data_IF_622642169674
#
_entry.id   IF_622642169674
#
_cell.length_a   1.000
_cell.length_b   1.000
_cell.length_c   1.000
_cell.angle_alpha   90.00
_cell.angle_beta   90.00
_cell.angle_gamma   90.00
#
_symmetry.space_group_name_H-M   'P 1'
#
loop_
_entity.id
_entity.type
_entity.pdbx_description
1 polymer ?
#
# COMPACT_ATOMS: atom_id res chain seq x y z
N UNK A 1 7.04 18.35 6.09
CA UNK A 1 7.16 17.56 6.64
C UNK A 1 7.47 15.94 5.41
N UNK A 2 8.46 15.52 5.57
CA UNK A 2 9.25 14.61 4.79
C UNK A 2 8.77 13.22 5.27
N UNK A 3 7.98 12.34 4.13
CA UNK A 3 7.72 10.90 4.93
C UNK A 3 8.78 10.17 4.16
N UNK A 4 9.91 9.82 4.67
CA UNK A 4 10.99 9.05 4.05
C UNK A 4 10.41 7.83 4.02
N UNK A 5 9.67 6.82 4.12
CA UNK A 5 8.88 5.56 4.06
C UNK A 5 8.76 5.54 3.10
N UNK A 6 8.99 6.38 1.88
CA UNK A 6 8.85 6.38 0.06
C UNK A 6 10.02 5.44 0.08
N UNK A 7 11.00 6.06 0.89
CA UNK A 7 12.82 5.89 0.67
C UNK A 7 12.94 4.43 0.95
N UNK A 8 12.06 3.52 1.20
CA UNK A 8 12.25 2.03 1.40
C UNK A 8 12.44 1.46 0.02
N UNK A 9 13.26 1.92 -0.62
CA UNK A 9 13.82 1.51 -2.36
C UNK A 9 14.86 0.68 -1.84
N UNK A 10 14.86 -0.07 -2.82
CA UNK A 10 16.14 -1.35 -2.80
C UNK A 10 17.83 -0.38 -2.72
N UNK A 11 18.29 -1.11 -1.81
CA UNK A 11 19.78 -1.11 -1.52
C UNK A 11 20.01 -2.09 -2.28
N UNK A 12 20.97 -1.73 -3.69
CA UNK A 12 22.03 -3.02 -4.01
C UNK A 12 23.14 -2.71 -3.86
N UNK A 13 24.63 -3.43 -3.77
CA UNK A 13 25.56 -3.43 -3.75
C UNK A 13 26.24 -3.91 -5.10
N UNK A 14 26.91 -3.00 -5.82
CA UNK A 14 27.56 -3.22 -7.27
C UNK A 14 29.13 -3.80 -6.59
N UNK A 15 29.01 -4.91 -6.64
CA UNK A 15 30.23 -6.06 -6.34
C UNK A 15 31.66 -5.12 -7.28
N UNK A 16 31.71 -4.88 -8.10
CA UNK A 16 32.75 -4.14 -8.98
C UNK A 16 33.41 -2.86 -8.28
N UNK A 17 32.26 -1.70 -7.87
CA UNK A 17 32.89 -0.94 -7.22
C UNK A 17 33.01 -0.56 -5.62
N UNK A 18 32.39 -1.90 -5.13
CA UNK A 18 32.22 -2.30 -3.73
C UNK A 18 31.29 -1.06 -2.90
N UNK A 19 30.44 -0.37 -3.75
CA UNK A 19 29.56 0.39 -3.26
C UNK A 19 28.15 0.20 -3.27
N UNK A 20 27.59 1.09 -2.46
CA UNK A 20 26.15 0.41 -2.01
C UNK A 20 25.14 1.52 -2.92
N UNK A 21 23.82 1.73 -3.45
CA UNK A 21 22.95 2.71 -4.63
C UNK A 21 22.01 2.67 -3.76
N UNK A 22 21.25 3.69 -3.38
CA UNK A 22 19.92 3.73 -2.89
C UNK A 22 19.35 4.01 -4.42
N UNK A 23 18.27 3.09 -4.57
CA UNK A 23 17.03 3.26 -5.63
C UNK A 23 16.31 3.86 -5.14
N UNK A 24 16.16 4.78 -5.17
CA UNK A 24 14.85 5.82 -4.87
C UNK A 24 13.76 6.10 -6.08
N UNK A 25 12.69 6.17 -6.04
CA UNK A 25 11.56 6.18 -7.07
C UNK A 25 11.81 7.35 -7.20
N UNK A 26 11.62 8.06 -8.32
CA UNK A 26 11.28 9.42 -8.44
C UNK A 26 10.14 10.10 -8.85
N UNK A 27 9.66 11.38 -8.38
CA UNK A 27 8.08 11.80 -9.21
C UNK A 27 8.14 12.15 -10.73
N UNK A 28 6.75 12.61 -10.83
CA UNK A 28 7.21 13.10 -12.19
C UNK A 28 7.73 14.22 -12.72
N UNK A 29 8.54 14.90 -11.98
CA UNK A 29 9.57 15.87 -11.91
C UNK A 29 11.20 15.70 -12.15
N UNK A 30 11.00 13.82 -11.77
CA UNK A 30 12.29 13.40 -11.24
C UNK A 30 13.35 13.32 -10.25
N UNK A 31 12.27 14.10 -9.80
CA UNK A 31 12.69 14.41 -8.01
C UNK A 31 12.83 13.08 -7.09
N UNK A 32 14.18 12.91 -6.68
CA UNK A 32 14.24 11.79 -5.71
C UNK A 32 13.78 12.38 -4.05
N UNK A 33 13.75 13.24 -3.90
CA UNK A 33 13.34 13.70 -2.44
C UNK A 33 12.74 15.10 -2.40
N UNK A 34 12.18 15.28 -1.43
CA UNK A 34 11.98 16.93 -1.32
C UNK A 34 12.37 17.09 0.73
N UNK A 35 13.08 17.79 0.94
CA UNK A 35 14.08 18.07 1.95
C UNK A 35 13.55 19.93 2.25
N UNK A 36 13.36 20.12 3.63
CA UNK A 36 13.43 21.65 4.48
C UNK A 36 14.14 21.73 5.36
N UNK A 37 15.07 22.34 5.31
CA UNK A 37 16.48 22.56 6.30
C UNK A 37 15.45 23.74 7.20
N UNK A 38 16.08 23.55 8.63
CA UNK A 38 16.93 21.90 9.34
C UNK A 38 16.09 20.53 8.90
N UNK A 39 16.78 20.09 8.12
CA UNK A 39 16.44 18.53 8.41
C UNK A 39 17.36 17.65 9.09
N UNK A 40 17.01 15.98 9.15
CA UNK A 40 17.98 14.68 9.40
C UNK A 40 17.37 13.99 8.42
N UNK A 41 18.23 13.38 7.67
CA UNK A 41 17.91 12.09 7.45
C UNK A 41 17.83 10.66 8.12
N UNK A 42 16.76 9.89 7.67
CA UNK A 42 16.54 8.94 8.56
C UNK A 42 17.95 8.10 8.24
N UNK A 43 18.38 7.32 9.39
CA UNK A 43 19.21 6.15 9.38
C UNK A 43 19.28 5.11 8.35
N UNK A 44 20.36 5.22 7.87
CA UNK A 44 20.94 3.97 6.81
C UNK A 44 22.10 3.01 7.63
N UNK A 45 22.01 1.80 7.82
CA UNK A 45 22.68 0.79 8.50
C UNK A 45 22.71 -0.74 7.60
N UNK A 46 23.63 -0.84 8.01
CA UNK A 46 24.65 -1.71 7.11
C UNK A 46 24.67 -2.91 8.30
N UNK A 47 24.08 -4.09 8.08
CA UNK A 47 24.23 -5.03 8.99
C UNK A 47 24.99 -6.37 8.78
N UNK A 48 26.38 -6.02 9.02
CA UNK A 48 27.10 -7.89 8.35
C UNK A 48 27.90 -8.73 9.51
N UNK A 49 27.29 -9.94 9.06
CA UNK A 49 26.97 -11.06 9.77
C UNK A 49 28.49 -12.15 9.72
N UNK A 50 28.57 -12.97 10.37
CA UNK A 50 29.63 -14.15 9.79
C UNK A 50 28.21 -15.52 9.28
N UNK A 51 27.21 -15.53 9.97
CA UNK A 51 26.54 -16.13 9.87
C UNK A 51 25.13 -15.18 9.50
N UNK A 52 24.21 -16.30 8.67
CA UNK A 52 22.41 -15.64 8.88
C UNK A 52 21.79 -15.79 10.19
N UNK A 53 22.25 -16.20 10.99
CA UNK A 53 21.65 -16.15 12.60
C UNK A 53 22.25 -14.61 12.99
N UNK A 54 23.13 -14.27 12.88
CA UNK A 54 23.94 -12.58 13.16
C UNK A 54 23.08 -11.90 12.51
N UNK A 55 22.56 -11.82 11.71
CA UNK A 55 21.75 -10.98 10.87
C UNK A 55 20.27 -10.82 11.19
N UNK A 56 19.77 -12.52 11.85
CA UNK A 56 18.69 -12.56 12.36
C UNK A 56 18.52 -11.71 13.77
N UNK A 57 19.56 -11.94 14.55
CA UNK A 57 19.73 -11.40 15.63
C UNK A 57 20.08 -9.91 16.02
N UNK A 58 21.04 -9.54 15.35
CA UNK A 58 20.94 -8.21 14.90
C UNK A 58 20.14 -7.36 15.22
N UNK A 59 20.14 -6.47 16.20
CA UNK A 59 19.60 -5.26 17.12
C UNK A 59 19.86 -3.71 17.13
N UNK A 60 20.78 -3.78 16.12
CA UNK A 60 21.32 -2.09 15.24
C UNK A 60 20.18 -1.38 15.06
N UNK A 61 18.72 -1.67 14.41
CA UNK A 61 18.06 -1.04 13.68
C UNK A 61 17.21 -0.63 15.11
N UNK A 62 17.11 -1.25 15.96
CA UNK A 62 16.48 -0.95 17.19
C UNK A 62 16.95 -0.03 18.43
N UNK A 63 18.22 -0.26 18.05
CA UNK A 63 19.12 0.83 19.03
C UNK A 63 19.22 2.34 18.60
N UNK A 64 18.95 2.65 17.15
CA UNK A 64 18.95 3.49 16.43
C UNK A 64 17.55 4.63 16.49
N UNK A 65 16.77 4.30 16.91
CA UNK A 65 15.60 4.74 17.14
C UNK A 65 15.58 5.10 18.41
N UNK A 66 14.20 6.12 18.49
CA UNK A 66 13.70 6.61 19.75
C UNK A 66 12.84 5.91 20.46
N UNK A 67 12.47 5.79 21.64
CA UNK A 67 11.65 4.84 21.90
C UNK A 67 10.36 4.86 22.04
N UNK A 68 9.34 4.06 21.92
CA UNK A 68 7.90 3.55 21.15
C UNK A 68 7.36 4.48 22.22
N UNK A 69 6.67 5.88 21.57
CA UNK A 69 5.57 6.39 21.60
C UNK A 69 4.23 5.64 21.89
N UNK A 70 3.76 4.80 21.71
CA UNK A 70 2.80 4.06 21.47
C UNK A 70 2.36 3.08 23.02
N UNK A 71 2.09 3.49 23.79
CA UNK A 71 1.99 3.27 25.11
C UNK A 71 1.04 1.97 25.21
N UNK A 72 0.01 1.58 24.67
CA UNK A 72 -0.34 0.64 24.73
C UNK A 72 -0.41 -0.02 23.28
N UNK A 73 0.49 -1.06 23.07
CA UNK A 73 0.67 -2.19 22.40
C UNK A 73 -0.21 -3.53 21.86
N UNK A 74 -1.13 -3.60 22.73
CA UNK A 74 -1.80 -5.02 23.43
C UNK A 74 -2.71 -5.11 21.95
N UNK A 75 -2.91 -4.55 21.23
CA UNK A 75 -3.35 -4.59 19.96
C UNK A 75 -2.89 -5.30 18.74
N UNK A 76 -1.55 -5.38 18.77
CA UNK A 76 -0.36 -5.96 17.67
C UNK A 76 -0.76 -7.04 18.23
N UNK A 77 -1.04 -7.91 17.45
CA UNK A 77 -1.16 -9.68 17.15
C UNK A 77 -0.65 -10.27 15.88
N UNK A 78 0.25 -11.19 15.89
CA UNK A 78 0.31 -11.98 15.03
C UNK A 78 -1.10 -12.63 14.06
N UNK A 79 -1.18 -11.71 12.83
CA UNK A 79 -2.34 -11.95 12.26
C UNK A 79 -1.96 -12.50 10.78
N UNK A 80 -3.12 -13.75 10.36
CA UNK A 80 -3.25 -14.70 9.30
C UNK A 80 -4.03 -14.04 8.25
N UNK A 81 -3.84 -13.51 7.54
CA UNK A 81 -4.22 -12.83 6.20
C UNK A 81 -4.28 -13.34 5.25
N UNK A 82 -5.04 -12.79 3.88
CA UNK A 82 -5.46 -13.40 2.99
C UNK A 82 -5.75 -12.28 2.28
N UNK A 83 -5.35 -12.20 0.53
CA UNK A 83 -5.36 -10.81 0.27
C UNK A 83 -6.21 -10.93 -1.25
N UNK A 84 -6.96 -10.13 -1.22
CA UNK A 84 -7.68 -9.67 -2.73
C UNK A 84 -6.43 -9.02 -3.38
N UNK A 85 -5.60 -9.83 -4.30
CA UNK A 85 -4.76 -8.81 -5.44
C UNK A 85 -4.34 -10.45 -6.52
N UNK A 86 -4.26 -11.28 -5.78
CA UNK A 86 -3.74 -12.49 -6.71
C UNK A 86 -4.47 -13.30 -8.06
N UNK A 87 -5.33 -12.64 -8.25
CA UNK A 87 -6.24 -12.93 -9.18
C UNK A 87 -5.80 -12.19 -10.62
N UNK A 88 -5.77 -10.50 -9.64
CA UNK A 88 -5.11 -9.40 -10.87
C UNK A 88 -3.69 -9.75 -11.42
N UNK A 89 -2.58 -10.55 -10.74
CA UNK A 89 -1.49 -10.90 -10.88
C UNK A 89 -1.67 -11.71 -11.79
N UNK A 90 -2.23 -13.11 -11.93
CA UNK A 90 -2.82 -13.94 -12.97
C UNK A 90 -3.57 -13.45 -14.68
N UNK A 91 -3.93 -12.16 -14.73
CA UNK A 91 -5.00 -11.26 -15.48
C UNK A 91 -6.00 -12.45 -15.48
N UNK A 92 -7.12 -12.29 -14.09
CA UNK A 92 -8.18 -12.96 -14.12
C UNK A 92 -9.40 -11.59 -13.56
N UNK A 93 -8.77 -10.72 -13.19
CA UNK A 93 -9.69 -9.98 -12.75
C UNK A 93 -8.60 -8.10 -12.91
N UNK A 94 -9.39 -7.49 -12.54
CA UNK A 94 -8.26 -6.04 -13.14
C UNK A 94 -8.72 -5.09 -11.57
N UNK A 95 -7.52 -4.44 -11.60
CA UNK A 95 -7.76 -3.81 -9.98
C UNK A 95 -8.37 -2.07 -10.12
N UNK A 96 -8.85 -2.16 -11.19
CA UNK A 96 -9.67 -0.81 -12.13
C UNK A 96 -11.25 -1.12 -12.08
N UNK A 97 -11.72 -0.23 -11.91
CA UNK A 97 -13.33 -0.73 -11.91
C UNK A 97 -13.85 -0.46 -13.74
N UNK A 98 -13.11 0.16 -14.81
CA UNK A 98 -13.88 0.90 -15.53
C UNK A 98 -12.57 0.38 -17.06
N UNK A 99 -12.62 0.49 -18.11
CA UNK A 99 -12.06 0.45 -19.49
C UNK A 99 -12.35 1.69 -20.28
N UNK A 100 -13.72 2.46 -20.03
CA UNK A 100 -13.68 3.85 -20.31
C UNK A 100 -12.92 5.15 -20.55
N UNK A 101 -11.57 4.61 -19.21
CA UNK A 101 -10.57 6.02 -19.09
C UNK A 101 -9.04 5.38 -19.36
N UNK A 102 -9.05 6.27 -20.36
CA UNK A 102 -7.17 5.71 -20.78
C UNK A 102 -6.31 7.05 -19.52
N UNK A 103 -6.79 7.63 -18.90
CA UNK A 103 -6.42 8.39 -17.52
C UNK A 103 -7.11 8.83 -16.44
N UNK A 104 -7.24 9.40 -15.21
CA UNK A 104 -7.70 9.81 -14.62
C UNK A 104 -7.50 11.28 -13.96
N UNK A 105 -8.59 11.78 -13.40
CA UNK A 105 -8.36 13.41 -13.15
C UNK A 105 -8.93 12.59 -11.65
N UNK A 106 -8.21 12.58 -10.34
CA UNK A 106 -8.57 13.03 -9.11
C UNK A 106 -9.60 13.98 -8.81
N UNK A 107 -10.64 14.22 -8.25
CA UNK A 107 -11.67 14.61 -7.97
C UNK A 107 -12.80 15.64 -9.21
N UNK A 108 -12.08 14.84 -10.68
CA UNK A 108 -13.27 15.84 -11.70
C UNK A 108 -13.62 14.02 -12.91
N UNK A 109 -13.46 13.43 -12.04
CA UNK A 109 -13.65 12.11 -12.90
C UNK A 109 -15.00 11.53 -11.92
N UNK A 110 -16.13 11.53 -12.83
CA UNK A 110 -17.22 11.10 -12.46
C UNK A 110 -17.59 9.69 -12.61
N UNK A 111 -17.00 8.46 -11.51
CA UNK A 111 -17.41 7.20 -11.80
C UNK A 111 -18.90 7.00 -12.10
N UNK A 112 -19.34 7.19 -11.09
CA UNK A 112 -20.96 6.95 -11.15
C UNK A 112 -21.60 7.23 -13.02
N UNK A 113 -20.60 7.74 -13.88
CA UNK A 113 -21.33 7.87 -15.46
C UNK A 113 -20.34 6.87 -15.89
N UNK A 114 -19.51 6.34 -15.42
CA UNK A 114 -18.89 5.34 -16.17
C UNK A 114 -19.43 3.67 -16.41
N UNK A 115 -19.01 3.33 -17.00
CA UNK A 115 -19.51 1.60 -17.33
C UNK A 115 -18.12 0.49 -16.62
N UNK A 116 -19.03 -0.01 -15.38
CA UNK A 116 -18.04 -1.11 -14.94
C UNK A 116 -17.87 -2.25 -15.69
N UNK A 117 -16.33 -2.65 -15.98
CA UNK A 117 -15.19 -3.25 -16.72
C UNK A 117 -16.35 -5.38 -16.63
N UNK A 118 -16.99 -5.11 -15.22
CA UNK A 118 -17.66 -6.38 -14.42
C UNK A 118 -16.37 -7.34 -14.59
N UNK A 119 -15.23 -7.14 -14.48
CA UNK A 119 -13.71 -8.11 -14.33
C UNK A 119 -12.86 -7.16 -12.93
N UNK A 120 -13.24 -6.24 -12.45
CA UNK A 120 -12.76 -5.35 -11.05
C UNK A 120 -13.28 -6.52 -10.38
N UNK A 121 -11.56 -7.03 -9.29
CA UNK A 121 -11.35 -7.55 -8.74
C UNK A 121 -12.44 -7.49 -7.15
N UNK A 122 -12.03 -6.09 -6.91
CA UNK A 122 -12.87 -5.32 -5.11
C UNK A 122 -13.82 -5.22 -5.67
N UNK A 123 -14.79 -6.12 -5.62
CA UNK A 123 -16.26 -5.23 -5.82
C UNK A 123 -17.17 -6.18 -4.80
N UNK A 124 -18.04 -5.79 -4.00
CA UNK A 124 -18.56 -6.17 -3.09
C UNK A 124 -18.84 -7.65 -3.23
N UNK A 125 -19.21 -8.59 -4.32
CA UNK A 125 -19.35 -9.46 -4.48
C UNK A 125 -18.47 -10.84 -4.10
N UNK A 126 -17.10 -10.32 -4.72
CA UNK A 126 -16.28 -10.87 -4.57
C UNK A 126 -15.39 -10.83 -3.28
N UNK A 127 -15.50 -10.15 -2.97
CA UNK A 127 -15.25 -8.97 -1.27
C UNK A 127 -15.65 -10.23 -0.29
N UNK A 128 -16.95 -9.98 -0.46
CA UNK A 128 -17.95 -10.64 0.74
C UNK A 128 -17.54 -12.76 0.51
N UNK A 129 -17.60 -12.85 -0.88
CA UNK A 129 -16.89 -14.41 -0.98
C UNK A 129 -15.17 -14.63 -0.38
N UNK A 130 -14.32 -14.00 -0.43
CA UNK A 130 -13.31 -13.76 0.36
C UNK A 130 -13.52 -14.13 1.74
N UNK A 131 -14.20 -12.91 2.02
CA UNK A 131 -14.25 -12.63 3.88
C UNK A 131 -14.99 -14.28 4.46
N UNK A 132 -16.00 -14.87 3.45
CA UNK A 132 -16.70 -16.25 3.49
C UNK A 132 -15.41 -17.03 3.60
N UNK A 133 -14.48 -17.34 2.65
CA UNK A 133 -13.45 -18.35 2.79
C UNK A 133 -12.71 -17.68 3.90
N UNK A 134 -12.10 -16.69 4.42
CA UNK A 134 -11.13 -16.20 5.35
C UNK A 134 -11.63 -16.86 6.69
N UNK A 135 -13.27 -16.48 6.86
CA UNK A 135 -13.60 -17.05 7.63
C UNK A 135 -13.82 -18.36 8.03
N UNK A 136 -14.06 -19.53 6.64
CA UNK A 136 -14.56 -20.73 7.11
C UNK A 136 -12.76 -21.40 7.30
N UNK A 137 -11.50 -20.57 6.60
CA UNK A 137 -10.15 -21.51 7.00
C UNK A 137 -9.96 -21.03 8.12
N UNK A 138 -10.33 -20.34 9.18
CA UNK A 138 -9.13 -19.70 9.95
C UNK A 138 -8.28 -18.73 9.98
N UNK A 139 -8.41 -17.48 8.85
CA UNK A 139 -7.92 -16.44 8.51
C UNK A 139 -8.96 -15.53 9.57
N UNK A 140 -7.94 -14.55 9.80
CA UNK A 140 -8.16 -13.05 10.92
C UNK A 140 -8.22 -12.20 10.51
N UNK A 141 -7.94 -11.87 8.89
CA UNK A 141 -8.04 -10.58 8.48
C UNK A 141 -8.29 -10.65 6.72
N UNK A 142 -8.75 -10.16 5.74
CA UNK A 142 -8.51 -10.02 4.38
C UNK A 142 -8.23 -8.80 4.06
N UNK A 143 -7.11 -8.80 3.60
CA UNK A 143 -6.53 -7.08 2.88
C UNK A 143 -7.46 -7.41 1.50
N UNK A 144 -7.51 -5.82 0.86
CA UNK A 144 -7.84 -5.69 -0.38
C UNK A 144 -6.86 -4.61 -1.22
N UNK A 145 -6.53 -4.88 -2.31
CA UNK A 145 -6.36 -4.28 -3.51
C UNK A 145 -6.99 -3.50 -4.39
N UNK A 146 -7.11 -2.39 -4.93
CA UNK A 146 -7.75 -2.24 -5.83
C UNK A 146 -9.09 -1.49 -5.48
N UNK A 147 -9.51 -1.70 -4.57
CA UNK A 147 -10.67 -0.89 -3.53
C UNK A 147 -10.90 0.56 -3.98
N UNK A 148 -9.84 1.33 -4.25
CA UNK A 148 -9.70 3.05 -4.32
C UNK A 148 -9.71 3.39 -5.81
N UNK A 149 -10.01 4.37 -6.15
CA UNK A 149 -10.06 5.43 -7.49
C UNK A 149 -8.61 5.79 -7.68
N UNK A 150 -8.01 5.34 -8.90
CA UNK A 150 -6.46 5.92 -9.68
C UNK A 150 -6.10 4.31 -10.37
N UNK A 151 -6.11 3.16 -9.93
CA UNK A 151 -5.90 1.94 -10.28
C UNK A 151 -5.71 2.06 -12.41
N UNK A 152 -6.57 2.60 -12.64
CA UNK A 152 -6.65 3.17 -14.37
C UNK A 152 -5.55 3.70 -14.66
N UNK A 153 -4.43 4.10 -13.88
CA UNK A 153 -3.32 4.96 -14.36
C UNK A 153 -1.86 4.52 -13.79
N UNK A 154 -2.18 3.60 -12.70
CA UNK A 154 -1.06 2.31 -12.09
C UNK A 154 -0.56 2.08 -13.25
N UNK A 155 0.68 1.51 -13.28
CA UNK A 155 1.71 0.97 -13.97
C UNK A 155 1.98 2.10 -15.32
N UNK A 156 3.28 2.28 -15.59
CA UNK A 156 3.84 2.92 -16.47
C UNK A 156 3.45 4.51 -16.83
N UNK A 157 2.87 5.01 -16.13
CA UNK A 157 2.48 6.60 -15.96
C UNK A 157 3.27 7.48 -14.62
N UNK A 158 4.13 8.23 -15.26
CA UNK A 158 4.60 8.91 -14.13
C UNK A 158 3.90 10.60 -14.47
N UNK A 159 2.79 9.96 -13.20
CA UNK A 159 1.70 10.99 -13.02
C UNK A 159 2.22 11.62 -11.13
N UNK A 160 1.77 12.51 -10.93
CA UNK A 160 1.32 12.99 -9.45
C UNK A 160 0.20 12.97 -9.31
N UNK A 161 -0.39 12.41 -8.23
CA UNK A 161 -1.58 12.16 -7.84
C UNK A 161 -2.28 10.64 -8.42
N UNK A 162 -1.63 9.87 -8.76
CA UNK A 162 -2.21 8.85 -9.05
C UNK A 162 -3.38 8.27 -8.62
N UNK A 163 -3.40 8.04 -7.27
CA UNK A 163 -4.56 7.28 -6.17
C UNK A 163 -5.23 8.54 -5.66
N UNK A 164 -6.62 8.05 -5.74
CA UNK A 164 -7.12 8.68 -4.27
C UNK A 164 -7.60 7.63 -3.04
N UNK A 165 -6.73 7.64 -2.10
CA UNK A 165 -7.06 6.70 -0.62
C UNK A 165 -7.75 7.34 -0.12
N UNK A 166 -9.25 7.61 -0.15
CA UNK A 166 -10.05 8.01 0.57
C UNK A 166 -11.65 7.31 -0.11
N UNK A 167 -11.39 7.47 -1.31
CA UNK A 167 -12.66 7.18 -2.28
C UNK A 167 -12.70 5.80 -2.92
N UNK A 168 -13.43 5.16 -2.25
CA UNK A 168 -13.50 3.80 -3.31
C UNK A 168 -14.75 3.73 -4.54
N UNK A 169 -14.15 2.68 -5.39
CA UNK A 169 -14.94 2.52 -6.38
C UNK A 169 -16.33 2.49 -5.99
N UNK A 170 -17.19 2.56 -7.23
CA UNK A 170 -18.79 2.75 -6.55
C UNK A 170 -19.42 1.49 -6.39
N UNK A 171 -18.63 0.28 -6.87
CA UNK A 171 -19.11 -1.08 -6.85
C UNK A 171 -18.32 -1.50 -5.20
N UNK A 172 -17.58 -1.10 -4.55
CA UNK A 172 -16.93 -1.39 -3.33
C UNK A 172 -17.52 -0.41 -2.04
N UNK A 173 -18.79 -1.12 -1.50
CA UNK A 173 -19.15 -0.74 -0.25
C UNK A 173 -18.49 -1.25 1.03
N UNK A 174 -17.28 -0.13 1.53
CA UNK A 174 -16.70 -0.28 2.69
C UNK A 174 -17.47 -0.72 4.10
N UNK A 175 -18.56 0.05 4.28
CA UNK A 175 -19.45 -0.19 5.40
C UNK A 175 -20.09 -1.26 4.90
N UNK A 176 -20.68 -1.58 4.11
CA UNK A 176 -21.25 -2.66 4.15
C UNK A 176 -20.38 -4.26 4.53
N UNK A 177 -19.18 -4.25 3.82
CA UNK A 177 -18.05 -4.98 4.02
C UNK A 177 -17.71 -5.06 4.98
N UNK A 178 -17.29 -3.93 5.68
CA UNK A 178 -16.67 -4.20 7.52
C UNK A 178 -17.89 -4.79 7.71
N UNK A 179 -19.17 -4.37 8.21
CA UNK A 179 -20.39 -5.14 8.67
C UNK A 179 -20.15 -6.45 8.76
N UNK A 180 -20.04 -7.05 7.50
CA UNK A 180 -20.24 -8.08 6.92
C UNK A 180 -19.05 -9.02 7.45
N UNK A 181 -17.92 -8.41 7.72
CA UNK A 181 -16.49 -8.99 7.67
C UNK A 181 -16.65 -9.03 9.27
N UNK A 182 -17.13 -8.12 10.02
CA UNK A 182 -17.69 -8.33 11.66
C UNK A 182 -18.02 -9.67 11.89
N UNK A 183 -19.31 -9.75 11.18
CA UNK A 183 -20.02 -10.81 11.63
C UNK A 183 -19.29 -12.13 11.79
N UNK A 184 -18.45 -12.54 10.69
CA UNK A 184 -17.74 -13.45 10.04
C UNK A 184 -16.42 -13.66 11.16
N UNK A 185 -16.34 -12.66 11.88
CA UNK A 185 -14.74 -12.46 12.80
C UNK A 185 -13.34 -12.24 11.76
N UNK A 186 -14.09 -11.52 10.66
CA UNK A 186 -12.85 -11.04 10.00
C UNK A 186 -12.29 -9.60 9.62
N UNK A 187 -10.87 -9.19 10.07
CA UNK A 187 -10.84 -7.84 9.93
C UNK A 187 -10.71 -7.10 8.58
N UNK A 188 -11.07 -6.10 7.80
CA UNK A 188 -10.70 -5.58 6.50
C UNK A 188 -9.43 -4.94 6.86
N UNK A 189 -8.54 -5.61 5.78
CA UNK A 189 -7.13 -4.42 5.62
C UNK A 189 -7.03 -3.43 4.33
N UNK A 190 -7.30 -2.47 4.55
CA UNK A 190 -6.99 -1.76 3.32
C UNK A 190 -5.65 -1.48 2.28
N UNK A 191 -5.66 -1.51 1.54
CA UNK A 191 -4.21 -1.22 0.50
C UNK A 191 -4.10 -0.36 0.09
N UNK A 192 -2.79 0.72 0.53
CA UNK A 192 -2.45 1.82 0.19
C UNK A 192 -1.53 1.69 -0.70
N UNK A 193 -1.92 1.42 -2.37
CA UNK A 193 0.12 1.50 -3.00
C UNK A 193 0.42 3.32 -3.52
N UNK A 194 1.12 3.00 -2.78
CA UNK A 194 2.07 4.31 -2.99
C UNK A 194 3.21 4.18 -4.08
N UNK A 195 3.33 2.78 -5.08
CA UNK A 195 4.58 3.37 -5.74
C UNK A 195 3.84 4.40 -7.05
N UNK A 196 4.30 5.28 -7.07
CA UNK A 196 4.41 6.40 -8.03
C UNK A 196 3.37 7.55 -7.63
N UNK A 197 3.14 7.47 -6.50
CA UNK A 197 2.25 8.41 -5.66
C UNK A 197 2.37 8.71 -4.63
N UNK A 198 3.65 8.99 -4.36
CA UNK A 198 3.54 9.20 -2.64
C UNK A 198 3.25 10.61 -2.08
N UNK A 199 3.32 11.25 -2.85
CA UNK A 199 2.79 12.72 -2.68
C UNK A 199 1.23 12.93 -2.01
N UNK A 200 0.93 12.21 -2.95
CA UNK A 200 -0.64 12.17 -3.20
C UNK A 200 -1.01 11.40 -1.66
N UNK A 201 -0.01 10.58 -1.15
CA UNK A 201 -0.52 9.53 0.11
C UNK A 201 0.11 10.54 1.35
N UNK A 202 1.20 11.05 1.11
CA UNK A 202 1.51 11.92 2.37
C UNK A 202 0.33 13.07 2.30
N UNK A 203 -0.48 13.27 1.50
CA UNK A 203 -1.11 14.31 1.61
C UNK A 203 -2.88 14.19 1.98
N UNK A 204 -2.96 12.73 2.47
CA UNK A 204 -4.42 12.13 2.67
C UNK A 204 -4.21 11.49 3.80
N UNK A 205 -3.22 10.76 4.28
CA UNK A 205 -2.73 10.12 5.21
C UNK A 205 -3.78 10.38 6.41
N UNK A 206 -3.34 11.67 6.81
CA UNK A 206 -4.48 12.03 8.26
C UNK A 206 -6.21 11.59 7.60
N UNK A 207 -6.02 12.32 6.56
CA UNK A 207 -7.60 12.17 6.33
C UNK A 207 -8.45 10.60 6.04
N UNK A 208 -7.00 9.75 5.43
CA UNK A 208 -7.62 7.96 4.89
C UNK A 208 -7.13 7.41 6.44
N UNK A 209 -6.95 7.76 7.73
CA UNK A 209 -6.71 7.10 8.98
C UNK A 209 -7.71 7.79 10.19
N UNK A 210 -8.86 8.54 10.02
CA UNK A 210 -9.62 9.45 10.51
C UNK A 210 -10.74 9.02 10.44
#
# INVERSE_FOLDING_TARGET
TLSLSSAASDVYKRQKSMTFESHLTPDAFGNMAYMNAPHNTPWRTVIVGNSASDILASRITYNLNEPSKIEDTSWIKPTKYMGVWWEMITGQSTWWYTDDLSSVRINETNYDSLTPNNTHAANNTKVMRYIDFASEHGFDALLVEGWNIGWEDWFNKKKDYVFDFQTPYPDFDIEKLNKYAEKKGISLMMHHETSGAIRNYERHIDDAYS
#
